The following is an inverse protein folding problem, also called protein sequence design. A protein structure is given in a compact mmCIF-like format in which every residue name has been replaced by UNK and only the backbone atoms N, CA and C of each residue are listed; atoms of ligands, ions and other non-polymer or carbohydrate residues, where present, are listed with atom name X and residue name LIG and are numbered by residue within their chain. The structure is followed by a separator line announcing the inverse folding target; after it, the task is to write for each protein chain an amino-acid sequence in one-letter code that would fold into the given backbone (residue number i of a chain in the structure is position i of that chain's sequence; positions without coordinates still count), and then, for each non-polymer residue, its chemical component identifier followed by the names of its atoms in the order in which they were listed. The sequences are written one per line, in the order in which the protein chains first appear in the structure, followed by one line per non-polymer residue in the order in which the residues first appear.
data_IF_119951061958
#
_entry.id   IF_119951061958
#
_cell.length_a   1.000
_cell.length_b   1.000
_cell.length_c   1.000
_cell.angle_alpha   90.00
_cell.angle_beta   90.00
_cell.angle_gamma   90.00
#
_symmetry.space_group_name_H-M   'P 1'
#
loop_
_entity.id
_entity.type
_entity.pdbx_description
1 polymer ?
#
# COMPACT_ATOMS: atom_id res chain seq x y z
N UNK A 1 11.58 33.66 27.15
CA UNK A 1 11.34 34.33 26.20
C UNK A 1 10.37 33.72 25.20
N UNK A 2 9.15 34.40 25.04
CA UNK A 2 8.15 33.49 23.81
C UNK A 2 8.79 33.84 22.50
N UNK A 3 8.78 32.48 21.96
CA UNK A 3 8.84 32.72 20.61
C UNK A 3 7.87 32.31 19.79
N UNK A 4 7.77 32.87 18.15
CA UNK A 4 6.26 32.89 18.37
C UNK A 4 6.28 30.92 17.44
N UNK A 5 5.57 31.08 17.30
CA UNK A 5 4.40 29.78 16.15
C UNK A 5 5.36 28.33 16.24
N UNK A 6 5.86 27.67 17.20
CA UNK A 6 5.42 26.60 17.83
C UNK A 6 5.52 25.28 16.63
N UNK A 7 7.05 25.28 15.96
CA UNK A 7 7.58 24.12 15.77
C UNK A 7 7.78 23.12 16.76
N UNK A 8 7.42 22.34 16.81
CA UNK A 8 7.87 21.10 17.83
C UNK A 8 8.78 20.22 16.92
N UNK A 9 9.87 20.28 17.27
CA UNK A 9 10.74 18.72 16.25
C UNK A 9 10.41 17.77 16.66
N UNK A 10 8.99 17.54 15.74
CA UNK A 10 8.23 15.89 15.90
C UNK A 10 9.27 15.34 14.79
N UNK A 11 9.44 13.64 15.36
CA UNK A 11 9.40 13.16 14.42
C UNK A 11 8.08 12.97 13.19
N UNK A 12 8.89 13.34 12.24
CA UNK A 12 6.90 13.67 11.59
C UNK A 12 6.71 11.92 10.80
N UNK A 13 8.01 11.00 10.87
CA UNK A 13 7.37 9.85 10.40
C UNK A 13 6.60 8.97 11.15
N UNK A 14 7.34 9.23 12.52
CA UNK A 14 6.48 8.14 13.70
C UNK A 14 5.12 8.03 13.98
N UNK A 15 4.44 9.74 13.55
CA UNK A 15 3.18 9.93 13.08
C UNK A 15 2.67 9.58 12.03
N UNK A 16 3.46 9.38 11.02
CA UNK A 16 2.67 8.79 9.85
C UNK A 16 3.20 7.37 10.03
N UNK A 17 4.01 6.91 10.74
CA UNK A 17 3.42 5.25 10.93
C UNK A 17 2.53 5.29 11.98
N UNK A 18 2.13 5.79 12.75
CA UNK A 18 0.81 5.40 13.91
C UNK A 18 -0.18 5.92 12.90
N UNK A 19 -0.49 6.54 12.19
CA UNK A 19 -1.80 6.97 11.15
C UNK A 19 -1.70 5.65 10.34
N UNK A 20 -0.76 5.48 9.46
CA UNK A 20 -1.07 4.43 8.81
C UNK A 20 -1.31 2.88 9.29
N UNK A 21 -0.78 2.40 10.69
CA UNK A 21 -1.54 1.60 11.11
C UNK A 21 -2.78 1.62 11.91
N UNK A 22 -3.12 2.51 12.29
CA UNK A 22 -4.39 2.94 12.75
C UNK A 22 -5.20 2.86 11.92
N UNK A 23 -5.30 3.06 10.82
CA UNK A 23 -6.42 3.71 9.31
C UNK A 23 -7.00 2.59 9.23
N UNK A 24 -7.79 2.17 8.94
CA UNK A 24 -8.98 1.25 8.17
C UNK A 24 -8.46 1.42 6.64
N UNK A 25 -8.06 0.50 6.35
CA UNK A 25 -7.88 0.95 4.68
C UNK A 25 -8.16 -0.64 3.56
N UNK A 26 -8.64 -1.34 3.83
CA UNK A 26 -9.36 -2.54 3.12
C UNK A 26 -10.61 -1.97 2.25
N UNK A 27 -10.33 -0.76 1.70
CA UNK A 27 -10.72 0.03 0.47
C UNK A 27 -10.43 -0.46 -1.11
N UNK A 28 -10.27 0.10 -2.25
CA UNK A 28 -9.61 -0.38 -3.19
C UNK A 28 -8.04 -0.61 -3.18
N UNK A 29 -7.98 -0.66 -4.32
CA UNK A 29 -6.54 -1.16 -4.58
C UNK A 29 -5.52 -0.21 -4.14
N UNK A 30 -5.76 1.52 -4.53
CA UNK A 30 -4.48 2.47 -4.30
C UNK A 30 -4.81 2.86 -3.03
N UNK A 31 -6.45 2.78 -2.33
CA UNK A 31 -6.07 2.79 -0.87
C UNK A 31 -4.90 1.61 0.21
N UNK A 32 -5.30 0.57 -0.59
CA UNK A 32 -4.09 -0.67 0.00
C UNK A 32 -3.00 0.10 -0.18
N UNK A 33 -2.82 0.09 -1.60
CA UNK A 33 -0.94 0.57 -1.88
C UNK A 33 -0.59 1.59 -1.00
N UNK A 34 -1.13 2.64 -0.72
CA UNK A 34 -0.52 4.41 -0.15
C UNK A 34 -0.31 4.43 0.88
N UNK A 35 -0.73 3.47 2.28
CA UNK A 35 0.07 2.71 3.21
C UNK A 35 1.12 1.86 2.83
N UNK A 36 1.10 1.26 2.33
CA UNK A 36 2.17 0.10 2.19
C UNK A 36 3.04 1.21 1.93
N UNK A 37 2.90 1.86 0.53
CA UNK A 37 4.06 3.29 0.42
C UNK A 37 4.51 4.12 1.28
N UNK A 38 3.81 4.54 2.04
CA UNK A 38 4.11 5.48 3.46
C UNK A 38 4.93 5.04 4.41
N UNK A 39 4.52 3.47 4.74
CA UNK A 39 4.89 2.30 5.96
C UNK A 39 6.71 2.27 4.85
N UNK A 40 6.80 1.81 3.98
CA UNK A 40 7.92 1.46 3.11
C UNK A 40 9.01 2.71 3.68
N UNK A 41 8.49 3.75 2.83
CA UNK A 41 9.60 5.26 3.43
C UNK A 41 9.65 5.49 4.58
N UNK A 42 8.61 5.12 5.53
CA UNK A 42 9.04 5.57 7.27
C UNK A 42 9.99 4.72 7.78
N UNK A 43 9.76 2.99 7.47
CA UNK A 43 10.35 1.49 7.86
C UNK A 43 12.07 2.00 7.58
N UNK A 44 12.48 3.28 6.33
CA UNK A 44 13.88 2.83 5.86
C UNK A 44 14.56 4.08 6.58
N UNK A 45 13.85 4.93 7.04
CA UNK A 45 14.21 5.75 8.08
C UNK A 45 14.37 6.42 9.69
N UNK A 46 13.73 4.88 10.34
CA UNK A 46 13.46 4.74 11.43
C UNK A 46 13.00 2.87 11.66
N UNK A 47 13.42 2.59 12.61
CA UNK A 47 13.08 1.35 13.10
C UNK A 47 11.49 1.22 13.85
N UNK A 48 11.20 2.66 14.44
CA UNK A 48 9.85 2.64 14.98
C UNK A 48 8.84 1.97 14.56
N UNK A 49 8.32 1.03 15.63
CA UNK A 49 7.40 -0.20 15.51
C UNK A 49 7.28 -1.11 14.71
N UNK A 50 8.97 -1.28 14.19
CA UNK A 50 8.88 -2.28 12.88
C UNK A 50 8.38 -3.68 12.78
N UNK A 51 8.09 -4.38 14.18
CA UNK A 51 7.86 -5.19 14.14
C UNK A 51 5.88 -4.89 13.70
N UNK A 52 5.43 -4.21 14.27
CA UNK A 52 3.61 -3.86 14.09
C UNK A 52 3.55 -3.66 12.48
N UNK A 53 4.49 -3.35 11.63
CA UNK A 53 5.07 -2.76 10.41
C UNK A 53 5.17 -4.42 9.57
N UNK A 54 5.87 -5.34 10.25
CA UNK A 54 6.02 -6.48 9.55
C UNK A 54 4.51 -6.99 9.81
N UNK A 55 4.07 -7.25 10.46
CA UNK A 55 2.73 -7.89 10.83
C UNK A 55 1.58 -7.44 9.98
N UNK A 56 1.22 -5.88 9.99
CA UNK A 56 0.80 -5.48 9.41
C UNK A 56 1.08 -5.87 7.53
N UNK A 57 2.32 -5.98 6.97
CA UNK A 57 2.22 -6.30 5.54
C UNK A 57 1.95 -7.87 5.34
N UNK A 58 2.63 -8.34 6.69
CA UNK A 58 1.54 -10.10 6.58
C UNK A 58 0.41 -9.85 6.16
N UNK A 59 -0.18 -9.21 7.05
CA UNK A 59 -1.99 -8.96 7.29
C UNK A 59 -2.74 -8.96 5.82
N UNK A 60 -2.04 -7.49 5.22
CA UNK A 60 -2.16 -6.82 3.76
C UNK A 60 -1.55 -8.03 2.65
N UNK A 61 -0.61 -9.00 2.52
CA UNK A 61 -0.69 -10.07 1.90
C UNK A 61 -2.05 -10.88 1.62
N UNK A 62 -2.79 -11.26 2.88
CA UNK A 62 -3.56 -11.72 2.94
C UNK A 62 -4.72 -11.47 2.04
N UNK A 63 -5.20 -9.93 2.30
CA UNK A 63 -6.44 -9.28 2.31
C UNK A 63 -6.05 -8.91 0.21
N UNK A 64 -4.71 -8.83 -0.32
CA UNK A 64 -4.09 -8.43 -1.55
C UNK A 64 -4.94 -10.04 -2.67
N UNK A 65 -4.58 -11.04 -1.71
CA UNK A 65 -5.16 -12.37 -2.20
C UNK A 65 -6.47 -11.95 -2.89
N UNK A 66 -7.52 -11.31 -2.20
CA UNK A 66 -8.92 -11.21 -2.35
C UNK A 66 -9.19 -10.45 -3.28
N UNK A 67 -7.94 -9.94 -4.27
CA UNK A 67 -8.17 -9.15 -5.38
C UNK A 67 -7.75 -9.83 -6.63
N UNK A 68 -6.80 -10.99 -6.21
CA UNK A 68 -6.44 -12.28 -7.25
C UNK A 68 -6.89 -12.67 -8.08
N UNK A 69 -7.30 -13.32 -9.15
CA UNK A 69 -8.05 -14.07 -9.92
C UNK A 69 -6.77 -15.07 -10.64
N UNK A 70 -7.20 -16.34 -9.76
CA UNK A 70 -5.49 -17.09 -9.48
C UNK A 70 -6.17 -18.21 -11.42
N UNK A 71 -7.41 -18.13 -11.82
CA UNK A 71 -7.45 -18.69 -13.04
C UNK A 71 -6.65 -17.59 -14.70
N UNK A 72 -6.88 -16.57 -14.32
CA UNK A 72 -6.64 -15.39 -15.24
C UNK A 72 -4.92 -14.94 -14.98
N UNK A 73 -4.89 -14.61 -13.49
CA UNK A 73 -4.04 -14.35 -13.20
C UNK A 73 -4.24 -12.50 -13.30
N UNK A 74 -3.45 -11.87 -12.25
CA UNK A 74 -3.69 -10.53 -12.48
C UNK A 74 -4.65 -10.42 -10.94
N UNK A 75 -5.04 -9.01 -10.85
CA UNK A 75 -5.56 -8.37 -9.55
C UNK A 75 -7.06 -7.24 -9.93
N UNK A 76 -8.05 -7.35 -9.87
CA UNK A 76 -8.97 -6.37 -10.16
C UNK A 76 -8.41 -5.36 -8.53
N UNK A 77 -9.17 -3.83 -9.12
CA UNK A 77 -8.66 -2.54 -8.60
C UNK A 77 -10.34 -2.54 -7.55
N UNK A 78 -11.25 -2.81 -7.55
CA UNK A 78 -12.44 -3.43 -6.52
C UNK A 78 -12.16 -4.89 -6.34
N UNK A 79 -12.28 -5.13 -5.17
CA UNK A 79 -12.73 -6.96 -4.83
C UNK A 79 -14.11 -7.26 -5.82
N UNK A 80 -14.07 -8.11 -6.38
CA UNK A 80 -14.47 -8.93 -7.76
C UNK A 80 -14.96 -7.66 -8.72
N UNK A 81 -14.43 -6.33 -9.19
CA UNK A 81 -14.83 -5.96 -10.03
C UNK A 81 -14.04 -4.87 -10.49
N UNK A 82 -13.76 -4.97 -11.86
CA UNK A 82 -12.64 -3.59 -12.67
C UNK A 82 -12.85 -2.54 -11.95
N UNK A 83 -11.68 -1.48 -11.97
CA UNK A 83 -12.02 0.16 -11.92
C UNK A 83 -13.01 0.57 -13.20
N UNK A 84 -14.49 1.38 -12.93
CA UNK A 84 -14.74 1.75 -13.72
C UNK A 84 -15.08 3.56 -13.76
N UNK A 85 -14.64 3.85 -12.86
CA UNK A 85 -14.26 5.36 -13.18
C UNK A 85 -13.36 5.88 -12.81
N UNK A 86 -12.09 6.36 -13.90
CA UNK A 86 -10.82 7.24 -13.08
C UNK A 86 -11.23 8.64 -12.99
N UNK A 87 -10.92 9.53 -12.06
CA UNK A 87 -11.00 10.96 -12.39
C UNK A 87 -12.49 11.45 -12.98
N UNK A 88 -13.28 10.82 -12.35
CA UNK A 88 -14.62 11.02 -12.82
C UNK A 88 -15.14 10.27 -14.70
N UNK A 89 -13.83 9.86 -15.30
CA UNK A 89 -13.94 9.48 -16.46
C UNK A 89 -14.96 8.04 -16.94
N UNK A 90 -15.16 7.21 -16.93
CA UNK A 90 -15.63 6.48 -17.29
C UNK A 90 -14.48 5.26 -18.28
N UNK A 91 -13.97 4.30 -18.09
CA UNK A 91 -12.56 3.51 -18.57
C UNK A 91 -13.36 2.12 -19.04
N UNK A 92 -13.81 1.95 -18.09
CA UNK A 92 -14.57 -0.08 -18.53
C UNK A 92 -15.75 -0.15 -18.25
N UNK A 93 -16.53 -1.51 -17.87
CA UNK A 93 -17.52 -1.90 -17.50
C UNK A 93 -17.64 -2.45 -16.58
N UNK A 94 -16.71 -2.38 -15.51
CA UNK A 94 -16.40 -2.55 -13.90
C UNK A 94 -16.66 -4.24 -14.10
N UNK A 95 -16.34 -5.11 -14.99
CA UNK A 95 -16.88 -6.70 -14.75
C UNK A 95 -15.81 -7.07 -13.68
N UNK A 96 -16.77 -8.46 -13.60
CA UNK A 96 -16.12 -8.73 -12.61
C UNK A 96 -14.57 -10.27 -13.10
N UNK A 97 -13.36 -8.86 -13.16
CA UNK A 97 -12.31 -9.25 -14.21
C UNK A 97 -11.24 -8.75 -13.52
N UNK A 98 -9.80 -9.12 -13.80
CA UNK A 98 -8.86 -8.36 -13.12
C UNK A 98 -8.73 -7.25 -14.25
N UNK A 99 -7.73 -6.21 -14.11
CA UNK A 99 -7.51 -4.93 -14.79
C UNK A 99 -6.20 -4.31 -14.22
N UNK A 100 -5.87 -3.62 -15.52
CA UNK A 100 -4.31 -2.76 -15.29
C UNK A 100 -3.49 -2.12 -14.05
N UNK A 101 -4.94 -1.10 -13.78
CA UNK A 101 -4.50 -0.16 -12.54
C UNK A 101 -4.81 -1.32 -10.61
N UNK A 102 -5.71 -1.85 -10.49
CA UNK A 102 -5.56 -2.86 -9.82
C UNK A 102 -4.23 -3.62 -9.36
N UNK A 103 -3.82 -4.41 -10.92
CA UNK A 103 -2.36 -5.35 -10.90
C UNK A 103 -1.30 -4.40 -10.77
N UNK A 104 -1.19 -3.32 -11.28
CA UNK A 104 0.06 -2.73 -10.66
C UNK A 104 -0.17 -1.84 -9.32
N UNK A 105 -0.98 -1.83 -9.09
CA UNK A 105 -1.00 -1.27 -7.64
C UNK A 105 -0.56 -2.48 -6.59
N UNK A 106 -1.64 -3.43 -6.67
CA UNK A 106 -0.82 -4.92 -5.87
C UNK A 106 0.27 -4.89 -5.98
N UNK A 107 0.80 -5.44 -7.21
CA UNK A 107 2.32 -5.79 -7.74
C UNK A 107 3.35 -4.77 -7.11
N UNK A 108 3.20 -3.74 -7.07
CA UNK A 108 3.55 -2.53 -6.38
C UNK A 108 3.86 -2.70 -5.15
N UNK A 109 2.89 -2.69 -4.33
CA UNK A 109 2.43 -2.96 -2.65
C UNK A 109 3.30 -4.26 -2.75
N UNK A 110 3.32 -5.57 -3.31
CA UNK A 110 3.79 -6.43 -3.04
C UNK A 110 5.51 -6.40 -3.14
N UNK A 111 5.79 -5.83 -4.00
CA UNK A 111 7.53 -5.47 -4.23
C UNK A 111 7.72 -4.35 -2.87
N UNK A 112 6.79 -3.98 -2.22
CA UNK A 112 7.38 -2.77 -1.14
C UNK A 112 7.38 -3.68 -0.07
N UNK A 113 6.69 -4.35 0.15
CA UNK A 113 5.94 -5.10 1.10
C UNK A 113 7.31 -6.60 1.33
N UNK A 114 7.61 -6.83 0.16
CA UNK A 114 9.19 -7.65 0.54
C UNK A 114 10.35 -6.98 0.18
N UNK A 115 10.40 -5.78 0.46
CA UNK A 115 11.66 -5.67 0.69
C UNK A 115 11.59 -4.72 1.87
N UNK A 116 10.08 -4.64 2.85
CA UNK A 116 10.35 -4.47 3.92
C UNK A 116 10.75 -5.58 5.58
N UNK A 117 9.80 -6.58 4.45
CA UNK A 117 10.10 -8.32 5.41
C UNK A 117 10.99 -8.59 4.96
N UNK A 118 12.53 -7.69 4.16
CA UNK A 118 13.57 -8.59 3.58
C UNK A 118 13.44 -9.78 3.25
N UNK A 119 12.15 -10.66 1.98
CA UNK A 119 12.10 -11.46 1.46
C UNK A 119 12.61 -11.66 0.23
N UNK A 120 13.66 -12.50 0.09
CA UNK A 120 15.18 -13.34 -0.48
C UNK A 120 14.77 -13.23 -2.13
N UNK A 121 13.28 -13.59 -1.79
CA UNK A 121 12.97 -14.52 -3.75
C UNK A 121 12.69 -13.55 -4.27
N UNK A 122 12.55 -11.86 -3.66
CA UNK A 122 11.55 -10.99 -4.34
C UNK A 122 12.84 -10.17 -4.75
N UNK A 123 13.97 -10.08 -5.95
CA UNK A 123 14.30 -8.76 -6.78
C UNK A 123 13.76 -7.96 -7.40
N UNK A 124 12.87 -7.18 -6.99
CA UNK A 124 12.54 -5.96 -7.65
C UNK A 124 13.60 -5.13 -7.32
N UNK A 125 13.81 -4.22 -8.60
CA UNK A 125 14.04 -2.73 -8.61
C UNK A 125 13.14 -1.91 -8.22
N UNK A 126 13.15 -0.90 -7.52
CA UNK A 126 11.59 0.17 -6.78
C UNK A 126 11.67 0.95 -7.95
N UNK A 127 10.77 1.23 -8.60
CA UNK A 127 11.28 2.17 -9.69
C UNK A 127 11.07 3.83 -9.08
N UNK A 128 11.75 4.66 -9.68
CA UNK A 128 12.45 5.95 -9.26
C UNK A 128 11.10 6.60 -9.00
N UNK A 129 10.49 7.12 -7.88
CA UNK A 129 9.65 8.32 -7.74
C UNK A 129 9.65 9.63 -7.76
#
# INVERSE_FOLDING_TARGET
GKMAAGIYNTNNHELVIDGCLDTINDGEACSNFNIIYCLYYCSRISDYRKKDIEDFCYNRLGIYKEFYFDEIGGFSFHKNKANDIYYRARITKGLNEPDIHGTVMFVWGIALISKILNLDFVDFKIPLT
#
